data_IF_753033171342
#
_entry.id   IF_753033171342
#
_cell.length_a   1.000
_cell.length_b   1.000
_cell.length_c   1.000
_cell.angle_alpha   90.00
_cell.angle_beta   90.00
_cell.angle_gamma   90.00
#
_symmetry.space_group_name_H-M   'P 1'
#
loop_
_entity.id
_entity.type
_entity.pdbx_description
1 polymer ?
#
# COMPACT_ATOMS: atom_id res chain seq x y z
N UNK A 1 4.17 -27.17 11.84
CA UNK A 1 5.34 -26.73 11.34
C UNK A 1 6.20 -26.45 12.62
N UNK A 2 7.64 -27.26 12.69
CA UNK A 2 8.84 -27.18 12.66
C UNK A 2 8.88 -25.31 12.91
N UNK A 3 9.75 -25.58 14.67
CA UNK A 3 10.36 -24.21 14.87
C UNK A 3 11.35 -23.91 13.92
N UNK A 4 12.28 -24.77 13.20
CA UNK A 4 13.38 -24.29 12.31
C UNK A 4 12.93 -23.97 11.02
N UNK A 5 11.36 -24.79 10.47
CA UNK A 5 11.06 -24.01 9.30
C UNK A 5 10.39 -22.75 9.65
N UNK A 6 10.15 -22.29 10.58
CA UNK A 6 9.57 -20.87 10.16
C UNK A 6 10.79 -19.78 10.37
N UNK A 7 11.74 -20.39 11.09
CA UNK A 7 12.84 -19.62 11.30
C UNK A 7 13.41 -19.12 9.96
N UNK A 8 13.34 -20.22 8.69
CA UNK A 8 14.05 -20.75 7.62
C UNK A 8 12.68 -19.89 6.66
N UNK A 9 11.82 -20.08 6.79
CA UNK A 9 10.88 -18.91 5.72
C UNK A 9 10.80 -17.50 6.17
N UNK A 10 10.95 -16.80 7.48
CA UNK A 10 11.18 -15.91 7.69
C UNK A 10 12.88 -14.83 7.33
N UNK A 11 13.50 -16.06 7.66
CA UNK A 11 14.68 -15.57 6.86
C UNK A 11 14.64 -15.60 5.25
N UNK A 12 13.94 -16.33 4.71
CA UNK A 12 13.87 -16.08 3.05
C UNK A 12 13.11 -14.64 2.63
N UNK A 13 11.79 -14.66 3.50
CA UNK A 13 11.10 -13.04 3.69
C UNK A 13 12.11 -11.75 3.20
N UNK A 14 12.68 -11.80 4.44
CA UNK A 14 14.23 -10.97 5.01
C UNK A 14 14.92 -10.42 3.57
N UNK A 15 15.23 -11.44 2.97
CA UNK A 15 16.45 -11.71 1.88
C UNK A 15 15.44 -11.35 1.31
N UNK A 16 14.54 -11.59 1.12
CA UNK A 16 13.45 -11.06 -0.52
C UNK A 16 13.07 -9.96 -0.42
N UNK A 17 12.85 -9.10 0.80
CA UNK A 17 12.64 -7.77 0.92
C UNK A 17 13.72 -6.66 0.78
N UNK A 18 15.03 -7.48 1.57
CA UNK A 18 16.76 -6.99 1.69
C UNK A 18 17.36 -5.85 0.15
N UNK A 19 16.92 -4.64 0.19
CA UNK A 19 17.75 -3.70 -0.12
C UNK A 19 19.08 -3.17 -0.18
N UNK A 20 20.02 -2.47 -0.98
CA UNK A 20 21.03 -1.76 -0.61
C UNK A 20 19.82 -0.14 -0.08
N UNK A 21 19.24 0.43 -1.19
CA UNK A 21 18.62 1.93 -0.85
C UNK A 21 17.31 1.61 0.15
N UNK A 22 17.93 2.45 1.42
CA UNK A 22 16.77 2.25 2.29
C UNK A 22 15.36 1.93 2.06
N UNK A 23 15.34 3.54 0.86
CA UNK A 23 13.81 3.36 0.79
C UNK A 23 13.02 2.31 -0.09
N UNK A 24 14.10 1.71 -0.85
CA UNK A 24 13.60 0.62 -1.79
C UNK A 24 13.13 -0.85 -0.40
N UNK A 25 13.72 -0.80 0.25
CA UNK A 25 14.01 -1.79 1.23
C UNK A 25 12.51 -1.67 2.27
N UNK A 26 12.53 -0.01 2.77
CA UNK A 26 10.92 0.26 2.83
C UNK A 26 9.86 -0.50 2.11
N UNK A 27 10.10 0.07 1.09
CA UNK A 27 8.86 0.12 0.13
C UNK A 27 8.58 -1.88 -0.11
N UNK A 28 9.88 -2.47 -0.05
CA UNK A 28 9.55 -4.23 -0.53
C UNK A 28 9.02 -4.36 1.11
N UNK A 29 9.59 -3.63 1.88
CA UNK A 29 8.89 -4.64 3.41
C UNK A 29 6.85 -4.10 3.30
N UNK A 30 6.36 -2.95 3.09
CA UNK A 30 5.55 -2.80 3.13
C UNK A 30 4.63 -3.43 1.84
N UNK A 31 5.31 -3.76 0.93
CA UNK A 31 4.31 -4.37 -0.52
C UNK A 31 4.37 -5.98 -0.04
N UNK A 32 5.50 -6.20 0.91
CA UNK A 32 5.06 -7.79 1.48
C UNK A 32 4.68 -7.99 2.82
N UNK A 33 4.46 -6.80 3.44
CA UNK A 33 3.32 -6.65 4.60
C UNK A 33 1.71 -6.67 4.23
N UNK A 34 1.06 -5.95 2.71
CA UNK A 34 0.23 -5.85 2.39
C UNK A 34 -0.30 -7.12 1.62
N UNK A 35 0.88 -8.18 1.52
CA UNK A 35 0.53 -9.41 0.25
C UNK A 35 0.25 -10.30 1.34
N UNK A 36 0.94 -9.67 2.90
CA UNK A 36 0.60 -10.96 4.14
C UNK A 36 -0.72 -10.74 4.69
N UNK A 37 -1.32 -10.06 4.70
CA UNK A 37 -2.49 -9.16 4.88
C UNK A 37 -4.16 -9.68 3.88
N UNK A 38 -3.45 -10.06 2.82
CA UNK A 38 -4.67 -10.23 2.14
C UNK A 38 -5.46 -11.51 2.27
N UNK A 39 -4.77 -12.81 2.37
CA UNK A 39 -5.37 -13.97 2.55
C UNK A 39 -6.20 -13.57 4.24
N UNK A 40 -6.03 -12.52 5.16
CA UNK A 40 -6.87 -12.70 6.51
C UNK A 40 -7.33 -11.76 6.27
N UNK A 41 -7.92 -10.82 5.10
CA UNK A 41 -8.58 -9.56 5.06
C UNK A 41 -9.84 -10.30 5.11
N UNK A 42 -10.02 -11.39 4.14
CA UNK A 42 -11.46 -12.08 4.36
C UNK A 42 -12.09 -12.38 6.17
N UNK A 43 -11.01 -12.85 6.64
CA UNK A 43 -11.56 -13.47 8.10
C UNK A 43 -12.06 -12.61 8.66
N UNK A 44 -11.07 -11.56 9.09
CA UNK A 44 -11.56 -10.44 9.95
C UNK A 44 -12.98 -9.68 9.18
N UNK A 45 -13.42 -9.68 7.96
CA UNK A 45 -14.42 -9.21 7.17
C UNK A 45 -15.77 -9.93 7.93
N UNK A 46 -15.48 -11.19 8.14
CA UNK A 46 -16.36 -12.20 8.39
C UNK A 46 -16.66 -12.09 9.45
N UNK A 47 -15.64 -11.73 10.59
CA UNK A 47 -15.64 -11.52 11.86
C UNK A 47 -16.23 -10.23 12.48
N UNK A 48 -15.65 -9.31 11.86
CA UNK A 48 -15.98 -7.99 12.11
C UNK A 48 -17.28 -6.90 12.17
N UNK A 49 -17.66 -7.66 10.08
CA UNK A 49 -18.47 -6.80 9.43
C UNK A 49 -19.46 -7.84 9.16
N UNK A 50 -19.72 -8.90 8.50
CA UNK A 50 -20.79 -9.21 7.84
C UNK A 50 -20.36 -11.09 7.20
N UNK A 51 -20.90 -11.37 7.25
CA UNK A 51 -20.73 -12.55 6.91
C UNK A 51 -20.96 -12.61 5.10
N UNK A 52 -20.86 -11.75 4.17
CA UNK A 52 -20.87 -11.77 2.89
C UNK A 52 -19.02 -11.51 2.71
N UNK A 53 -18.29 -11.97 2.57
CA UNK A 53 -16.99 -12.03 1.84
C UNK A 53 -16.53 -11.82 0.65
N UNK A 54 -17.13 -12.82 -0.15
CA UNK A 54 -17.30 -12.43 -1.64
C UNK A 54 -16.80 -11.65 -1.95
N UNK A 55 -16.83 -10.32 -2.04
CA UNK A 55 -15.97 -9.29 -2.65
C UNK A 55 -14.89 -8.61 -1.93
N UNK A 56 -14.28 -8.99 -1.35
CA UNK A 56 -13.20 -9.27 -0.82
C UNK A 56 -12.00 -9.49 -1.67
N UNK A 57 -13.01 -11.22 -2.06
CA UNK A 57 -11.55 -11.99 -2.90
C UNK A 57 -11.32 -11.22 -3.83
N UNK A 58 -11.64 -9.56 -4.32
CA UNK A 58 -11.25 -8.60 -5.68
C UNK A 58 -9.80 -8.73 -5.08
N UNK A 59 -9.49 -8.22 -3.87
CA UNK A 59 -8.10 -7.72 -3.60
C UNK A 59 -7.21 -8.57 -3.93
N UNK A 60 -7.52 -10.18 -4.17
CA UNK A 60 -6.84 -11.03 -4.38
C UNK A 60 -5.74 -11.04 -5.70
N UNK A 61 -6.33 -9.75 -6.55
CA UNK A 61 -6.18 -9.30 -8.40
C UNK A 61 -4.62 -8.60 -8.03
N UNK A 62 -4.84 -7.66 -6.90
CA UNK A 62 -3.35 -6.92 -6.76
C UNK A 62 -2.46 -7.29 -5.79
N UNK A 63 -2.48 -8.61 -5.11
CA UNK A 63 -1.44 -9.79 -4.61
C UNK A 63 0.07 -10.09 -5.29
N UNK A 64 -0.78 -10.68 -6.85
CA UNK A 64 1.03 -11.19 -7.68
C UNK A 64 1.42 -9.82 -8.16
N UNK A 65 0.80 -8.16 -7.85
CA UNK A 65 1.67 -7.57 -8.12
C UNK A 65 2.64 -6.47 -7.09
N UNK A 66 1.60 -6.74 -5.93
CA UNK A 66 2.83 -6.48 -4.45
C UNK A 66 3.43 -7.71 -4.40
N UNK A 67 3.40 -8.76 -4.65
CA UNK A 67 4.28 -9.97 -4.38
C UNK A 67 5.96 -9.36 -5.55
N UNK A 68 5.89 -8.80 -6.63
CA UNK A 68 6.35 -8.75 -7.48
C UNK A 68 7.27 -7.58 -7.49
N UNK A 69 6.93 -6.78 -6.52
CA UNK A 69 7.56 -5.48 -5.75
C UNK A 69 9.05 -5.48 -5.61
N UNK A 70 9.45 -6.52 -5.00
CA UNK A 70 10.76 -6.65 -4.66
C UNK A 70 11.42 -7.17 -5.48
N UNK A 71 11.37 -8.05 -6.55
CA UNK A 71 11.92 -8.38 -7.71
C UNK A 71 11.92 -7.48 -8.51
N UNK A 72 11.35 -6.45 -9.12
CA UNK A 72 11.11 -5.86 -10.08
C UNK A 72 11.68 -4.37 -9.47
N UNK A 73 12.22 -4.38 -7.85
CA UNK A 73 12.86 -3.24 -7.27
C UNK A 73 14.46 -3.81 -7.64
N UNK A 74 15.13 -4.73 -7.44
CA UNK A 74 16.21 -5.00 -7.79
C UNK A 74 16.58 -4.64 -9.12
N UNK A 75 15.97 -4.86 -10.18
CA UNK A 75 16.20 -4.74 -11.56
C UNK A 75 16.19 -3.26 -11.60
N UNK A 76 15.13 -2.17 -10.71
CA UNK A 76 14.83 -0.64 -10.82
C UNK A 76 14.26 -0.39 -10.60
N UNK A 77 14.65 0.19 -9.29
CA UNK A 77 14.30 0.61 -8.20
C UNK A 77 12.90 2.33 -8.51
N UNK A 78 13.44 2.57 -9.45
CA UNK A 78 11.89 3.22 -9.94
C UNK A 78 10.77 2.52 -10.36
N UNK A 79 10.96 1.83 -11.03
CA UNK A 79 9.77 1.12 -11.82
C UNK A 79 9.13 0.34 -10.30
N UNK A 80 9.95 -0.36 -9.05
CA UNK A 80 9.29 -0.93 -8.37
C UNK A 80 8.92 -0.12 -7.31
N UNK A 81 9.23 1.28 -6.65
CA UNK A 81 8.51 2.33 -6.07
C UNK A 81 7.05 2.32 -7.38
N UNK A 82 7.02 2.86 -8.57
CA UNK A 82 5.67 3.23 -9.33
C UNK A 82 5.00 1.71 -9.44
N UNK A 83 5.28 0.98 -9.75
CA UNK A 83 4.69 -0.75 -9.00
C UNK A 83 4.26 -0.77 -7.94
N UNK A 84 4.53 -0.55 -6.84
CA UNK A 84 3.92 -0.35 -5.94
C UNK A 84 2.97 0.82 -5.30
N UNK A 85 3.21 1.40 -5.57
CA UNK A 85 1.87 2.91 -5.67
C UNK A 85 1.18 2.12 -7.28
N UNK A 86 1.39 1.94 -7.97
CA UNK A 86 0.08 1.79 -8.93
C UNK A 86 -0.40 0.59 -8.33
N UNK A 87 -0.01 -0.50 -8.08
CA UNK A 87 -0.93 -1.49 -7.52
C UNK A 87 -2.16 -0.88 -6.35
N UNK A 88 -1.25 -0.15 -5.08
CA UNK A 88 -1.68 0.38 -4.17
C UNK A 88 -3.14 1.07 -4.42
N UNK A 89 -2.86 1.88 -5.68
CA UNK A 89 -3.97 3.00 -6.27
C UNK A 89 -5.17 2.04 -6.94
N UNK A 90 -4.30 1.05 -7.47
CA UNK A 90 -5.51 0.19 -8.76
C UNK A 90 -6.07 -0.34 -7.57
N UNK A 91 -5.31 -1.52 -6.19
CA UNK A 91 -6.39 -1.65 -5.55
C UNK A 91 -7.53 -1.12 -4.41
N UNK A 92 -7.14 -0.19 -4.40
CA UNK A 92 -8.40 0.84 -3.61
C UNK A 92 -9.24 1.03 -4.23
N UNK A 93 -9.21 1.81 -5.70
CA UNK A 93 -10.85 1.85 -7.03
C UNK A 93 -11.08 0.31 -7.18
N UNK A 94 -10.10 -1.16 -6.75
CA UNK A 94 -11.02 -2.48 -7.00
C UNK A 94 -11.86 -2.10 -5.67
N UNK A 95 -11.07 -2.19 -4.71
CA UNK A 95 -12.15 -2.09 -3.55
C UNK A 95 -13.49 -1.81 -3.55
N UNK A 96 -12.95 -0.06 -3.83
CA UNK A 96 -14.02 0.80 -4.20
C UNK A 96 -15.80 0.33 -5.05
N UNK A 97 -15.19 -0.18 -6.12
CA UNK A 97 -15.93 -0.89 -7.19
C UNK A 97 -16.83 -2.48 -6.13
N UNK A 98 -16.16 -3.09 -5.57
CA UNK A 98 -16.41 -4.65 -5.01
C UNK A 98 -17.59 -4.15 -3.58
N UNK A 99 -16.75 -3.09 -2.99
CA UNK A 99 -17.50 -2.84 -1.59
C UNK A 99 -18.33 -1.45 -1.73
N UNK A 100 -18.40 -0.51 -2.31
CA UNK A 100 -19.06 0.71 -2.79
C UNK A 100 -18.53 1.95 -1.93
N UNK A 101 -19.05 2.99 -2.22
CA UNK A 101 -18.84 4.22 -2.07
C UNK A 101 -18.77 4.38 -0.41
N UNK A 102 -19.86 3.65 0.64
CA UNK A 102 -20.02 3.76 1.62
C UNK A 102 -19.01 2.59 3.03
N UNK A 103 -18.25 2.02 2.16
CA UNK A 103 -17.23 1.33 2.42
C UNK A 103 -15.94 2.02 3.46
N UNK A 104 -15.74 3.50 3.15
CA UNK A 104 -14.30 4.07 3.36
C UNK A 104 -12.62 3.28 3.23
N UNK A 105 -13.23 2.27 2.00
CA UNK A 105 -11.54 2.02 1.43
C UNK A 105 -11.04 3.03 0.72
N UNK A 106 -11.12 4.10 0.62
CA UNK A 106 -10.94 4.87 -0.22
C UNK A 106 -9.91 5.45 0.93
N UNK A 107 -9.96 5.59 2.12
CA UNK A 107 -8.73 6.28 3.29
C UNK A 107 -7.41 5.32 2.85
N UNK A 108 -7.47 4.26 1.80
CA UNK A 108 -6.25 3.70 1.71
C UNK A 108 -4.93 4.84 0.76
N UNK A 109 -5.77 5.37 0.10
CA UNK A 109 -5.43 6.39 -0.97
C UNK A 109 -4.11 7.24 -0.12
N UNK A 110 -4.33 7.53 1.12
CA UNK A 110 -3.39 8.52 2.27
C UNK A 110 -2.39 7.72 2.19
N UNK A 111 -2.34 5.84 2.87
CA UNK A 111 -0.76 5.87 2.68
C UNK A 111 -0.09 5.43 1.49
N UNK A 112 -0.93 4.96 0.21
CA UNK A 112 -0.77 5.51 -1.26
C UNK A 112 0.40 7.12 -1.18
N UNK A 113 -0.53 7.70 -0.87
CA UNK A 113 0.06 9.82 -1.23
C UNK A 113 0.73 9.38 -0.20
N UNK A 114 1.40 8.86 0.94
CA UNK A 114 2.49 9.47 2.06
C UNK A 114 3.53 8.32 1.72
N UNK A 115 3.65 7.29 0.91
CA UNK A 115 4.72 6.71 0.11
C UNK A 115 5.03 7.18 -1.04
N UNK A 116 3.86 7.90 -2.01
CA UNK A 116 4.37 8.79 -2.74
C UNK A 116 5.45 10.05 -2.79
N UNK A 117 5.30 10.49 -2.02
CA UNK A 117 6.03 11.36 -1.41
C UNK A 117 7.15 11.57 -0.02
N UNK A 118 7.28 10.07 0.35
CA UNK A 118 8.10 9.37 0.97
C UNK A 118 9.48 9.20 -0.14
N UNK A 119 9.38 7.85 -0.78
CA UNK A 119 9.76 7.06 -1.93
C UNK A 119 10.41 7.48 -2.65
N UNK A 120 10.03 8.75 -3.57
CA UNK A 120 11.08 9.19 -4.65
C UNK A 120 11.98 10.29 -3.55
N UNK A 121 12.80 10.24 -4.86
CA UNK A 121 13.97 11.37 -4.42
C UNK A 121 13.84 12.91 -5.17
N UNK A 122 14.19 13.43 -4.45
CA UNK A 122 13.95 14.83 -4.87
C UNK A 122 14.69 15.23 -6.19
N UNK A 123 15.67 13.83 -7.04
CA UNK A 123 15.33 14.03 -8.30
C UNK A 123 14.38 13.53 -8.99
N UNK A 124 13.52 12.72 -8.54
CA UNK A 124 12.63 11.63 -8.93
C UNK A 124 10.87 12.45 -8.53
N UNK A 125 11.17 14.03 -8.29
CA UNK A 125 10.24 14.68 -7.92
C UNK A 125 8.50 14.80 -8.72
N UNK A 126 9.34 14.33 -10.26
CA UNK A 126 7.87 14.54 -10.84
C UNK A 126 7.43 12.84 -10.95
N UNK A 127 7.51 12.47 -10.65
CA UNK A 127 7.22 10.47 -9.97
C UNK A 127 6.38 10.72 -8.93
N UNK A 128 6.88 11.86 -8.26
CA UNK A 128 6.19 11.50 -6.59
C UNK A 128 4.84 12.63 -6.98
N UNK A 129 5.12 13.58 -7.54
CA UNK A 129 4.03 14.44 -8.11
C UNK A 129 2.74 13.59 -8.50
N UNK A 130 3.32 12.76 -10.24
CA UNK A 130 2.61 12.38 -10.55
C UNK A 130 1.69 10.93 -9.69
N UNK A 131 2.16 10.67 -9.25
CA UNK A 131 1.22 9.30 -7.73
C UNK A 131 0.38 10.41 -6.82
N UNK A 132 0.98 11.34 -6.43
CA UNK A 132 0.31 11.99 -5.67
C UNK A 132 -0.78 12.57 -6.29
N UNK A 133 -0.83 13.26 -7.23
CA UNK A 133 -2.02 13.59 -8.07
C UNK A 133 -2.66 12.49 -8.56
N UNK A 134 -2.23 11.65 -9.04
CA UNK A 134 -3.24 10.13 -9.10
C UNK A 134 -4.10 9.99 -7.73
N UNK A 135 -3.76 10.10 -6.72
CA UNK A 135 -4.32 9.44 -4.91
C UNK A 135 -5.53 10.64 -5.06
N UNK A 136 -4.80 11.75 -5.66
CA UNK A 136 -6.40 12.92 -5.18
C UNK A 136 -7.27 12.77 -6.78
N UNK A 137 -6.57 12.52 -8.14
CA UNK A 137 -7.89 11.56 -9.02
C UNK A 137 -8.72 10.66 -8.57
N UNK A 138 -7.99 9.77 -7.97
CA UNK A 138 -8.53 8.68 -7.56
C UNK A 138 -9.65 8.67 -6.49
N UNK A 139 -9.39 9.93 -5.71
CA UNK A 139 -10.39 9.96 -4.52
C UNK A 139 -11.56 10.96 -5.45
N UNK A 140 -11.22 11.64 -6.39
CA UNK A 140 -12.23 12.51 -6.73
C UNK A 140 -13.33 11.86 -7.62
N UNK A 141 -12.82 10.79 -7.97
CA UNK A 141 -13.24 9.79 -9.26
C UNK A 141 -14.81 9.54 -8.52
N UNK A 142 -15.74 9.87 -9.56
CA UNK A 142 -17.22 10.25 -8.96
C UNK A 142 -17.69 8.08 -8.84
N UNK A 143 -18.57 7.83 -7.73
CA UNK A 143 -19.05 7.08 -7.34
C UNK A 143 -19.55 5.93 -8.27
N UNK A 144 -20.38 6.87 -9.86
CA UNK A 144 -21.65 6.91 -10.17
C UNK A 144 -20.72 6.20 -11.90
N UNK A 145 -19.04 6.66 -12.24
CA UNK A 145 -18.14 6.33 -13.17
C UNK A 145 -18.11 5.06 -13.04
N UNK A 146 -17.78 4.06 -11.64
CA UNK A 146 -17.48 2.87 -11.33
C UNK A 146 -18.06 1.91 -11.79
N UNK A 147 -19.73 1.86 -11.47
CA UNK A 147 -20.83 1.29 -11.43
C UNK A 147 -21.59 0.42 -10.61
N UNK A 148 -22.97 0.01 -10.23
CA UNK A 148 -22.99 -0.46 -8.30
C UNK A 148 -21.89 -0.95 -7.96
N UNK A 149 -21.92 -1.71 -6.86
CA UNK A 149 -21.32 -2.23 -5.86
C UNK A 149 -21.34 -3.65 -6.27
N UNK A 150 -20.05 -3.96 -5.80
CA UNK A 150 -20.82 -6.01 -6.37
C UNK A 150 -21.82 -6.68 -5.14
N UNK A 151 -21.67 -5.87 -4.02
CA UNK A 151 -22.32 -6.03 -2.66
C UNK A 151 -23.05 -4.85 -2.51
N UNK A 152 -23.99 -4.34 -2.23
CA UNK A 152 -24.39 -3.74 -0.93
C UNK A 152 -24.81 -4.19 0.44
N UNK A 153 -23.77 -3.50 1.00
CA UNK A 153 -24.70 -4.05 2.55
C UNK A 153 -24.92 -3.37 3.18
N UNK A 154 -25.65 -3.16 4.75
CA UNK A 154 -26.51 -2.81 5.38
C UNK A 154 -25.80 -1.32 6.10
N UNK A 155 -26.82 -0.73 6.59
CA UNK A 155 -26.16 0.48 7.03
C UNK A 155 -24.96 0.46 8.36
N UNK A 156 -25.34 -0.57 8.71
CA UNK A 156 -24.52 -0.86 10.07
C UNK A 156 -23.34 -1.34 10.31
N UNK A 157 -23.27 -2.65 8.66
CA UNK A 157 -22.20 -3.13 8.09
C UNK A 157 -21.02 -1.80 7.03
N UNK A 158 -21.89 -0.88 6.78
CA UNK A 158 -21.10 0.30 6.02
C UNK A 158 -20.47 0.51 7.41
N UNK A 159 -20.72 0.69 8.62
CA UNK A 159 -20.00 1.70 9.56
C UNK A 159 -19.21 0.53 9.96
N UNK A 160 -19.72 -0.56 9.93
CA UNK A 160 -18.35 -1.65 10.46
C UNK A 160 -17.13 -1.51 9.52
N UNK A 161 -17.10 -1.39 8.09
CA UNK A 161 -16.35 -1.49 7.31
C UNK A 161 -15.77 0.13 7.53
N UNK A 162 -16.40 1.17 7.68
CA UNK A 162 -15.55 2.32 7.67
C UNK A 162 -14.66 2.18 8.76
N UNK A 163 -14.80 1.41 9.97
CA UNK A 163 -14.19 1.56 11.05
C UNK A 163 -12.76 0.31 11.00
N UNK A 164 -13.11 -0.43 10.22
CA UNK A 164 -11.84 -1.34 10.04
C UNK A 164 -10.90 -1.23 9.30
N UNK A 165 -11.68 -0.19 7.68
CA UNK A 165 -10.40 -0.11 6.76
C UNK A 165 -9.75 1.09 7.24
N UNK A 166 -10.10 2.02 7.97
CA UNK A 166 -9.81 3.34 8.50
C UNK A 166 -8.54 2.67 9.72
N UNK A 167 -8.88 1.78 10.45
CA UNK A 167 -7.91 1.51 11.64
C UNK A 167 -7.01 0.69 10.93
N UNK A 168 -6.93 -0.04 9.47
CA UNK A 168 -5.94 -0.59 8.81
C UNK A 168 -5.54 0.46 7.90
N UNK A 169 -5.46 1.47 7.30
CA UNK A 169 -5.02 2.41 6.81
C UNK A 169 -3.99 3.29 7.62
N UNK A 170 -4.86 3.79 8.46
CA UNK A 170 -4.11 3.98 9.57
C UNK A 170 -2.75 3.41 10.33
N UNK A 171 -2.98 2.06 10.45
CA UNK A 171 -2.11 1.22 10.88
C UNK A 171 -0.67 0.80 10.29
N UNK A 172 -1.07 1.13 8.83
CA UNK A 172 -0.64 1.10 7.49
C UNK A 172 0.42 2.30 7.79
N UNK A 173 0.12 3.51 7.55
CA UNK A 173 0.05 4.84 7.50
C UNK A 173 1.58 4.70 8.76
N UNK A 174 0.89 4.40 10.25
CA UNK A 174 2.07 4.44 11.13
C UNK A 174 3.16 3.32 11.13
N UNK A 175 2.67 2.37 10.48
CA UNK A 175 3.87 1.55 9.96
C UNK A 175 4.96 2.21 9.13
N UNK A 176 4.66 2.77 8.10
CA UNK A 176 5.11 3.74 6.75
C UNK A 176 6.03 4.47 7.72
N UNK A 177 5.63 5.37 8.41
CA UNK A 177 5.89 6.49 9.01
C UNK A 177 7.08 5.88 10.49
N UNK A 178 6.97 4.43 11.19
CA UNK A 178 7.88 3.62 11.88
C UNK A 178 9.09 3.18 11.12
N UNK A 179 8.96 2.69 9.81
CA UNK A 179 10.12 2.28 9.08
C UNK A 179 10.93 3.15 8.16
N UNK A 180 10.43 4.48 8.02
CA UNK A 180 10.76 5.34 7.74
C UNK A 180 11.92 6.23 8.96
N UNK A 181 11.31 6.27 10.33
CA UNK A 181 11.85 7.02 11.47
C UNK A 181 13.15 6.24 12.16
N UNK A 182 13.11 4.71 11.99
CA UNK A 182 14.02 3.72 12.06
C UNK A 182 14.94 3.83 11.00
N UNK A 183 15.30 4.73 10.17
CA UNK A 183 16.11 4.32 9.10
C UNK A 183 16.51 5.37 8.55
N UNK A 184 15.99 6.99 9.36
CA UNK A 184 16.93 8.59 9.15
C UNK A 184 18.11 8.23 8.68
N UNK A 185 18.78 7.53 9.91
CA UNK A 185 20.95 7.80 10.09
C UNK A 185 20.90 7.29 8.49
N UNK A 186 20.50 6.41 7.86
CA UNK A 186 20.64 5.63 6.57
C UNK A 186 20.28 6.29 5.41
N UNK A 187 19.38 7.16 5.75
CA UNK A 187 18.87 8.09 4.58
C UNK A 187 19.85 9.62 4.34
N UNK A 188 20.49 9.23 3.19
CA UNK A 188 21.93 11.21 2.67
C UNK A 188 21.06 12.00 3.13
N UNK A 189 21.41 12.63 3.77
CA UNK A 189 20.33 14.21 3.85
C UNK A 189 21.36 14.87 2.78
N UNK A 190 22.01 14.59 2.04
CA UNK A 190 22.90 15.25 0.52
C UNK A 190 21.86 15.51 -0.45
N UNK A 191 20.64 14.53 -0.78
CA UNK A 191 19.79 14.97 -1.60
C UNK A 191 19.32 15.70 -1.07
N UNK A 192 18.83 16.58 -0.18
CA UNK A 192 18.26 17.72 0.63
C UNK A 192 18.79 19.07 0.14
N UNK A 193 20.17 19.10 0.36
CA UNK A 193 20.91 20.66 0.32
C UNK A 193 21.82 20.79 -0.49
N UNK A 194 21.73 20.13 -2.26
CA UNK A 194 22.63 20.59 -3.30
C UNK A 194 21.98 21.68 -4.19
N UNK A 195 22.30 22.82 -4.08
CA UNK A 195 21.75 23.55 -5.31
C UNK A 195 21.52 25.15 -4.89
N UNK A 196 21.89 25.70 -4.10
CA UNK A 196 21.87 27.47 -3.74
C UNK A 196 23.44 27.89 -3.36
N UNK A 197 24.23 27.84 -4.19
CA UNK A 197 25.39 28.61 -4.50
C UNK A 197 26.13 28.67 -5.75
N UNK A 198 27.01 29.53 -6.27
CA UNK A 198 27.45 29.35 -7.78
C UNK A 198 27.63 29.39 -8.63
N UNK A 199 26.27 30.81 -9.37
CA UNK A 199 27.20 31.49 -10.13
C UNK A 199 26.21 33.16 -10.16
#
# INVERSE_FOLDING_TARGET
>A
MSVNGLKRAVAAIATYAAHPDPRAAIANTVALVIVSNQPFYPLYLCWAVSPVISPSYVTFLSTPLFAAVPAVMRRNVRLGRSLLLSAGIGNTLLCRIAFGAGSGVEVFLFPCLVLALLLFRRSERSFALVFAGMTFAAYLLPAETLGPPLHIYEPEEYLALQRLNFLSAASLTVLIGWLFAARLDTIPHSDETGGACET
#
